data_IF_933406857155
#
_entry.id   IF_933406857155
#
_cell.length_a   1.000
_cell.length_b   1.000
_cell.length_c   1.000
_cell.angle_alpha   90.00
_cell.angle_beta   90.00
_cell.angle_gamma   90.00
#
_symmetry.space_group_name_H-M   'P 1'
#
loop_
_entity.id
_entity.type
_entity.pdbx_description
1 polymer ?
#
# COMPACT_ATOMS: atom_id res chain seq x y z
N UNK A 1 1.52 5.16 13.85
CA UNK A 1 1.88 5.90 15.13
C UNK A 1 0.66 5.72 15.70
N UNK A 2 -0.61 6.33 15.12
CA UNK A 2 -1.58 7.17 15.69
C UNK A 2 -2.38 5.58 16.90
N UNK A 3 -2.47 4.51 16.43
CA UNK A 3 -2.93 3.22 17.10
C UNK A 3 -2.07 3.06 18.12
N UNK A 4 -0.95 3.12 17.76
CA UNK A 4 0.23 2.95 19.43
C UNK A 4 -0.10 4.02 20.18
N UNK A 5 -0.52 5.80 19.83
CA UNK A 5 -0.78 6.48 20.83
C UNK A 5 -2.15 6.26 21.50
N UNK A 6 -3.16 5.91 20.63
CA UNK A 6 -4.63 5.23 21.48
C UNK A 6 -4.13 3.66 22.03
N UNK A 7 -3.45 3.24 21.72
CA UNK A 7 -3.50 1.86 22.93
C UNK A 7 -2.16 2.28 24.00
N UNK A 8 -1.21 3.60 23.78
CA UNK A 8 -0.68 3.67 25.04
C UNK A 8 -2.33 4.58 26.05
N UNK A 9 -2.34 5.72 25.59
CA UNK A 9 -4.18 6.32 25.98
C UNK A 9 -4.59 5.13 26.64
N UNK A 10 -4.86 4.20 26.10
CA UNK A 10 -5.86 3.74 27.17
C UNK A 10 -5.44 2.25 28.15
N UNK A 11 -4.13 2.35 27.78
CA UNK A 11 -3.37 1.22 28.97
C UNK A 11 -2.79 2.61 30.10
N UNK A 12 -2.90 3.72 30.37
CA UNK A 12 -2.75 4.77 31.00
C UNK A 12 -2.82 5.00 32.46
N UNK A 13 -4.25 4.18 32.50
CA UNK A 13 -4.64 4.19 34.09
C UNK A 13 -4.25 2.64 34.76
N UNK A 14 -3.82 1.94 34.03
CA UNK A 14 -3.56 0.60 34.68
C UNK A 14 -4.69 -0.42 34.66
N UNK A 15 -5.74 0.22 34.63
CA UNK A 15 -7.19 -0.86 34.81
C UNK A 15 -7.33 -2.20 34.08
N UNK A 16 -6.79 -1.74 32.68
CA UNK A 16 -6.30 -3.00 31.23
C UNK A 16 -5.49 -3.95 31.89
N UNK A 17 -3.91 -3.40 32.37
CA UNK A 17 -3.07 -4.57 32.76
C UNK A 17 -3.72 -5.21 34.02
N UNK A 18 -4.60 -5.01 35.10
CA UNK A 18 -5.07 -5.00 36.13
C UNK A 18 -6.21 -6.34 36.26
N UNK A 19 -6.64 -6.19 34.72
CA UNK A 19 -7.73 -7.15 34.25
C UNK A 19 -9.15 -6.25 34.95
N UNK A 20 -9.31 -5.19 35.50
CA UNK A 20 -10.17 -4.54 35.87
C UNK A 20 -11.24 -3.77 34.95
N UNK A 21 -10.66 -3.19 33.91
CA UNK A 21 -11.33 -2.91 33.02
C UNK A 21 -11.13 -3.27 31.65
N UNK A 22 -12.21 -3.61 30.68
CA UNK A 22 -12.32 -3.91 29.38
C UNK A 22 -11.65 -2.95 28.24
N UNK A 23 -10.83 -3.44 27.50
CA UNK A 23 -10.84 -2.20 26.40
C UNK A 23 -11.59 -1.96 25.62
N UNK A 24 -11.28 -0.80 24.83
CA UNK A 24 -12.32 0.28 24.38
C UNK A 24 -12.10 0.03 22.31
N UNK A 25 -12.29 -0.90 22.19
CA UNK A 25 -11.93 -1.60 20.93
C UNK A 25 -12.29 -0.34 19.82
N UNK A 26 -13.26 0.65 20.06
CA UNK A 26 -14.17 1.45 19.15
C UNK A 26 -13.14 2.56 18.47
N UNK A 27 -12.33 3.37 19.10
CA UNK A 27 -11.79 3.99 18.65
C UNK A 27 -10.56 3.26 17.54
N UNK A 28 -9.98 2.13 17.92
CA UNK A 28 -8.87 1.34 17.20
C UNK A 28 -9.52 1.11 15.91
N UNK A 29 -10.57 0.14 15.94
CA UNK A 29 -11.19 0.12 14.66
C UNK A 29 -11.82 1.38 13.77
N UNK A 30 -11.88 2.50 14.86
CA UNK A 30 -12.16 3.63 13.53
C UNK A 30 -11.11 4.35 12.88
N UNK A 31 -10.24 4.11 13.58
CA UNK A 31 -8.54 5.09 13.02
C UNK A 31 -8.45 3.87 11.99
N UNK A 32 -8.13 2.76 11.73
CA UNK A 32 -7.98 1.84 11.24
C UNK A 32 -9.37 1.60 10.27
N UNK A 33 -10.16 1.74 10.06
CA UNK A 33 -11.12 2.25 8.92
C UNK A 33 -11.40 3.24 8.13
N UNK A 34 -10.58 4.08 8.33
CA UNK A 34 -10.77 5.66 8.14
C UNK A 34 -9.55 5.71 7.78
N UNK A 35 -8.64 5.39 7.57
CA UNK A 35 -6.99 5.34 7.09
C UNK A 35 -7.01 4.58 6.21
N UNK A 36 -7.86 2.76 6.29
CA UNK A 36 -7.34 2.07 5.03
C UNK A 36 -8.05 2.38 3.75
N UNK A 37 -9.82 3.23 3.72
CA UNK A 37 -10.25 3.53 3.35
C UNK A 37 -9.91 4.99 2.13
N UNK A 38 -9.05 5.57 3.10
CA UNK A 38 -8.77 7.22 2.47
C UNK A 38 -7.16 6.27 1.87
N UNK A 39 -6.19 5.75 2.49
CA UNK A 39 -5.06 5.21 1.46
C UNK A 39 -4.97 4.56 0.64
N UNK A 40 -6.55 3.63 0.72
CA UNK A 40 -6.66 2.97 -0.65
C UNK A 40 -6.83 3.79 -1.82
N UNK A 41 -7.54 4.64 -1.96
CA UNK A 41 -8.07 5.90 -3.19
C UNK A 41 -6.99 5.78 -4.21
N UNK A 42 -5.79 6.49 -3.54
CA UNK A 42 -4.23 7.22 -4.51
C UNK A 42 -3.98 5.75 -4.74
N UNK A 43 -3.49 4.38 -4.64
CA UNK A 43 -2.89 3.10 -5.74
C UNK A 43 -3.84 2.70 -6.73
N UNK A 44 -5.34 2.58 -6.42
CA UNK A 44 -6.18 2.40 -7.15
C UNK A 44 -6.77 3.52 -8.16
N UNK A 45 -6.19 4.84 -8.05
CA UNK A 45 -6.14 5.96 -8.98
C UNK A 45 -4.94 6.19 -10.04
N UNK A 46 -3.69 5.34 -9.27
CA UNK A 46 -2.42 4.73 -10.32
C UNK A 46 -2.73 4.00 -11.14
N UNK A 47 -3.19 2.63 -10.75
CA UNK A 47 -3.61 1.55 -11.24
C UNK A 47 -4.24 1.99 -12.49
N UNK A 48 -5.15 3.04 -12.66
CA UNK A 48 -6.76 3.12 -13.69
C UNK A 48 -5.74 4.27 -14.27
N UNK A 49 -5.42 5.36 -13.71
CA UNK A 49 -4.90 6.30 -14.66
C UNK A 49 -3.43 6.27 -15.60
N UNK A 50 -2.38 5.31 -14.79
CA UNK A 50 -1.28 5.48 -15.49
C UNK A 50 -1.70 4.95 -17.06
N UNK A 51 -1.88 4.06 -16.87
CA UNK A 51 -2.19 3.21 -18.04
C UNK A 51 -2.93 4.13 -19.21
N UNK A 52 -4.13 5.18 -18.97
CA UNK A 52 -4.26 6.23 -19.75
C UNK A 52 -3.19 6.83 -19.93
N UNK A 53 -2.59 7.93 -19.42
CA UNK A 53 -1.63 8.64 -19.74
C UNK A 53 -0.67 8.67 -20.41
N UNK A 54 -0.67 7.03 -20.16
CA UNK A 54 1.10 6.67 -20.89
C UNK A 54 0.71 6.38 -22.53
N UNK A 55 -1.05 5.02 -22.89
CA UNK A 55 -1.15 5.00 -24.11
C UNK A 55 -1.98 6.24 -24.41
N UNK A 56 -2.63 7.20 -24.13
CA UNK A 56 -2.81 8.46 -24.78
C UNK A 56 -1.54 9.46 -25.37
N UNK A 57 -0.82 9.54 -24.00
CA UNK A 57 -0.37 10.72 -24.31
C UNK A 57 1.27 10.10 -24.87
N UNK A 58 1.96 9.06 -24.69
CA UNK A 58 2.87 8.53 -26.33
C UNK A 58 2.63 7.53 -27.08
N UNK A 59 2.15 6.07 -26.86
CA UNK A 59 1.56 5.70 -28.12
C UNK A 59 1.19 4.30 -27.48
N UNK A 60 0.47 3.33 -28.21
CA UNK A 60 0.04 2.04 -27.83
C UNK A 60 1.91 1.08 -27.20
N UNK A 61 2.50 1.46 -28.41
CA UNK A 61 3.92 0.73 -28.32
C UNK A 61 4.49 0.78 -26.94
N UNK A 62 4.42 2.24 -26.30
CA UNK A 62 4.85 2.74 -24.80
C UNK A 62 4.40 2.12 -23.85
N UNK A 63 2.64 1.96 -23.91
CA UNK A 63 2.22 1.26 -22.84
C UNK A 63 2.38 -0.25 -23.57
N UNK A 64 2.70 -0.74 -24.27
CA UNK A 64 3.53 -2.44 -24.32
C UNK A 64 4.36 -2.26 -23.90
N UNK A 65 5.54 -1.64 -23.90
CA UNK A 65 6.52 -1.52 -22.77
C UNK A 65 6.42 -1.26 -21.54
N UNK A 66 5.87 -0.34 -20.83
CA UNK A 66 5.45 -0.19 -19.72
C UNK A 66 4.85 -1.31 -19.00
N UNK A 67 3.99 -1.81 -19.99
CA UNK A 67 3.30 -2.96 -19.08
C UNK A 67 4.25 -4.27 -18.85
N UNK A 68 4.99 -4.63 -19.97
CA UNK A 68 6.22 -5.20 -19.70
C UNK A 68 7.37 -5.48 -18.50
N UNK A 69 7.43 -4.15 -18.11
CA UNK A 69 8.23 -3.55 -17.22
C UNK A 69 7.42 -3.44 -15.73
N UNK A 70 6.40 -3.19 -15.85
CA UNK A 70 5.50 -3.27 -14.32
C UNK A 70 5.48 -4.84 -14.47
N UNK A 71 4.95 -6.16 -15.38
CA UNK A 71 4.84 -6.84 -14.61
C UNK A 71 6.30 -7.71 -14.51
N UNK A 72 7.25 -7.23 -14.67
CA UNK A 72 8.58 -7.97 -14.61
C UNK A 72 9.18 -7.40 -13.10
N UNK A 73 9.33 -6.03 -12.97
CA UNK A 73 9.58 -5.53 -11.83
C UNK A 73 8.65 -5.65 -10.80
N UNK A 74 7.13 -5.56 -10.62
CA UNK A 74 6.26 -5.86 -9.91
C UNK A 74 6.27 -7.52 -9.09
N UNK A 75 6.18 -8.13 -10.19
CA UNK A 75 6.31 -9.45 -9.53
C UNK A 75 7.75 -9.69 -8.85
N UNK A 76 8.95 -9.42 -9.52
CA UNK A 76 9.90 -9.21 -8.34
C UNK A 76 9.44 -9.00 -7.29
N UNK A 77 9.31 -7.48 -6.77
CA UNK A 77 9.06 -7.30 -6.04
C UNK A 77 8.43 -7.84 -5.12
N UNK A 78 6.70 -8.02 -5.74
CA UNK A 78 5.47 -8.93 -4.95
C UNK A 78 6.68 -9.87 -3.90
N UNK A 79 7.00 -10.96 -4.73
CA UNK A 79 8.08 -12.23 -3.98
C UNK A 79 8.83 -11.79 -3.33
N UNK A 80 9.83 -10.75 -3.29
CA UNK A 80 10.47 -9.77 -2.95
C UNK A 80 9.87 -9.59 -1.16
N UNK A 81 8.47 -9.04 -1.16
CA UNK A 81 8.06 -8.41 -0.28
C UNK A 81 7.23 -8.90 0.78
N UNK A 82 6.41 -10.06 0.49
CA UNK A 82 5.78 -11.48 0.82
C UNK A 82 7.14 -12.62 1.38
N UNK A 83 8.09 -12.88 0.93
CA UNK A 83 8.98 -13.67 1.26
C UNK A 83 10.10 -13.53 2.73
N UNK A 84 10.12 -11.55 2.38
CA UNK A 84 11.16 -11.57 3.25
C UNK A 84 9.95 -10.93 4.54
N UNK A 85 8.89 -10.66 4.34
CA UNK A 85 8.05 -10.89 5.83
C UNK A 85 8.05 -12.19 6.13
N UNK A 86 7.66 -12.82 5.36
CA UNK A 86 7.17 -14.22 5.58
C UNK A 86 8.30 -14.91 6.80
N UNK A 87 10.04 -14.57 6.18
CA UNK A 87 11.42 -15.12 6.66
C UNK A 87 11.24 -14.40 8.26
N UNK A 88 10.73 -12.84 8.42
CA UNK A 88 11.00 -12.65 9.77
C UNK A 88 9.92 -12.82 10.71
N UNK A 89 8.27 -13.28 10.13
CA UNK A 89 7.35 -13.80 11.03
C UNK A 89 8.05 -15.11 11.61
N UNK A 90 8.31 -15.96 10.73
CA UNK A 90 8.56 -17.12 10.83
C UNK A 90 10.07 -17.75 11.54
N UNK A 91 11.16 -16.74 11.86
CA UNK A 91 12.26 -16.35 12.84
C UNK A 91 12.11 -15.98 14.06
N UNK A 92 11.01 -15.22 14.38
CA UNK A 92 10.02 -14.93 15.23
C UNK A 92 9.49 -15.96 15.81
N UNK A 93 9.04 -16.63 15.34
CA UNK A 93 8.09 -17.56 15.50
C UNK A 93 8.78 -19.23 16.08
N UNK A 94 9.68 -19.11 15.68
CA UNK A 94 11.38 -20.15 15.72
C UNK A 94 12.02 -19.91 17.30
N UNK A 95 11.73 -18.67 17.21
CA UNK A 95 12.27 -17.87 18.57
C UNK A 95 11.63 -18.10 19.95
N UNK A 96 10.67 -18.24 19.12
CA UNK A 96 9.20 -17.96 20.53
C UNK A 96 9.31 -19.98 21.22
N UNK A 97 9.20 -20.41 19.91
CA UNK A 97 9.60 -22.07 20.39
C UNK A 97 10.96 -22.41 21.30
N UNK A 98 11.33 -21.64 21.51
CA UNK A 98 12.82 -21.92 22.77
C UNK A 98 13.91 -21.93 21.92
N UNK A 99 14.09 -21.79 20.60
CA UNK A 99 15.52 -21.60 20.19
C UNK A 99 15.75 -19.94 20.34
N UNK A 100 17.19 -20.20 20.43
CA UNK A 100 18.05 -19.05 20.75
C UNK A 100 17.80 -17.83 21.91
N UNK A 101 16.99 -18.63 22.86
CA UNK A 101 16.58 -17.79 24.15
C UNK A 101 15.31 -18.06 24.39
N UNK A 102 14.18 -18.05 23.64
CA UNK A 102 12.65 -18.29 23.80
C UNK A 102 12.31 -16.37 24.44
N UNK A 103 10.79 -16.50 24.32
CA UNK A 103 10.19 -15.50 24.45
C UNK A 103 10.58 -14.40 25.89
N UNK A 104 10.77 -13.47 25.25
CA UNK A 104 11.26 -12.12 26.38
C UNK A 104 13.02 -12.08 26.57
N UNK A 105 13.69 -12.87 25.60
CA UNK A 105 15.34 -12.95 25.30
C UNK A 105 15.26 -11.34 24.53
N UNK A 106 16.38 -11.48 24.41
CA UNK A 106 17.00 -9.93 23.21
C UNK A 106 16.99 -10.52 21.83
N UNK A 107 17.21 -11.77 21.71
CA UNK A 107 17.15 -12.09 20.15
C UNK A 107 15.46 -12.28 19.90
N UNK A 108 14.31 -12.80 20.97
CA UNK A 108 12.86 -12.44 20.60
C UNK A 108 12.49 -11.07 20.45
N UNK A 109 13.01 -10.01 21.23
CA UNK A 109 12.75 -8.86 20.82
C UNK A 109 12.97 -8.09 19.37
N UNK A 110 14.58 -8.38 18.89
CA UNK A 110 14.88 -8.33 18.17
C UNK A 110 13.98 -8.91 16.73
N UNK A 111 13.70 -9.91 16.87
CA UNK A 111 12.74 -10.59 16.05
C UNK A 111 11.14 -9.94 15.82
N UNK A 112 10.85 -9.60 16.77
CA UNK A 112 9.88 -8.71 16.62
C UNK A 112 9.48 -7.53 16.11
N UNK A 113 10.43 -6.67 16.01
CA UNK A 113 10.88 -5.52 15.10
C UNK A 113 11.00 -6.33 13.94
N UNK A 114 11.88 -7.35 13.57
CA UNK A 114 11.68 -7.79 12.23
C UNK A 114 10.73 -7.60 11.38
N UNK A 115 9.80 -8.46 12.14
CA UNK A 115 8.56 -9.30 12.07
C UNK A 115 7.31 -7.56 12.00
N UNK A 116 7.83 -6.52 12.76
CA UNK A 116 7.01 -5.37 12.64
C UNK A 116 6.84 -4.63 11.35
N UNK A 117 8.40 -4.53 10.85
CA UNK A 117 8.98 -4.02 9.90
C UNK A 117 8.09 -5.19 8.52
N UNK A 118 8.54 -6.50 8.77
CA UNK A 118 7.87 -7.21 7.18
C UNK A 118 6.29 -7.16 7.59
N UNK A 119 5.26 -7.22 8.84
CA UNK A 119 4.31 -6.95 8.62
C UNK A 119 3.37 -5.49 7.14
N UNK A 120 3.89 -4.62 7.25
CA UNK A 120 3.25 -3.93 5.86
C UNK A 120 3.78 -4.91 4.65
N UNK A 121 5.19 -5.75 4.50
CA UNK A 121 5.42 -6.55 3.53
C UNK A 121 4.72 -7.12 2.92
N UNK A 122 4.43 -8.45 3.77
CA UNK A 122 3.64 -9.31 3.49
C UNK A 122 1.94 -9.34 3.83
N UNK A 123 1.74 -8.48 4.49
CA UNK A 123 -0.30 -8.32 4.49
C UNK A 123 -0.37 -6.97 3.76
N UNK A 124 0.05 -6.29 3.26
CA UNK A 124 -0.51 -5.08 2.37
C UNK A 124 0.59 -4.78 1.03
N UNK A 125 1.85 -4.71 1.08
CA UNK A 125 2.37 -4.53 -0.22
C UNK A 125 2.88 -5.58 -1.31
N UNK A 126 2.90 -6.73 -0.76
CA UNK A 126 3.53 -7.63 -1.64
C UNK A 126 2.45 -8.12 -2.34
N UNK A 127 1.45 -9.13 -1.67
CA UNK A 127 0.34 -9.10 -1.74
C UNK A 127 -0.64 -8.37 -2.74
N UNK A 128 -0.72 -6.94 -3.07
CA UNK A 128 -1.47 -5.62 -2.95
C UNK A 128 -0.84 -4.94 -4.75
N UNK A 129 0.49 -5.91 -4.93
CA UNK A 129 0.98 -5.52 -6.48
C UNK A 129 0.48 -6.40 -7.23
N UNK A 130 0.13 -7.83 -7.31
CA UNK A 130 -0.68 -8.85 -8.13
C UNK A 130 -1.05 -8.05 -8.50
N UNK A 131 -3.01 -7.54 -7.87
CA UNK A 131 -4.10 -6.97 -8.07
C UNK A 131 -3.58 -5.54 -8.82
N UNK A 132 -2.88 -4.88 -8.35
CA UNK A 132 -2.68 -3.45 -9.25
C UNK A 132 -2.02 -3.82 -10.75
N UNK A 133 -0.69 -5.00 -10.91
CA UNK A 133 -0.70 -5.33 -12.24
C UNK A 133 -1.85 -6.08 -13.17
N UNK A 134 -3.00 -6.47 -12.87
CA UNK A 134 -4.01 -6.91 -13.17
C UNK A 134 -4.55 -6.23 -13.67
N UNK A 135 -5.19 -4.87 -12.89
CA UNK A 135 -6.10 -3.94 -13.34
C UNK A 135 -5.26 -2.87 -14.28
N UNK A 136 -4.01 -2.59 -14.09
CA UNK A 136 -3.54 -1.81 -15.12
C UNK A 136 -3.28 -2.68 -16.26
N UNK A 137 -3.26 -4.22 -16.33
CA UNK A 137 -3.24 -4.87 -18.21
C UNK A 137 -4.61 -4.61 -18.17
N UNK A 138 -5.46 -4.84 -17.57
CA UNK A 138 -7.14 -4.75 -17.72
C UNK A 138 -7.58 -3.72 -18.53
N UNK A 139 -7.09 -2.71 -17.71
CA UNK A 139 -7.59 -1.00 -18.28
C UNK A 139 -7.03 -0.83 -19.67
N UNK A 140 -5.09 -0.93 -19.88
CA UNK A 140 -4.58 -1.18 -21.01
C UNK A 140 -5.49 -1.57 -21.94
N UNK A 141 -6.20 -2.93 -22.02
CA UNK A 141 -6.53 -3.63 -22.96
C UNK A 141 -7.89 -3.43 -23.49
N UNK A 142 -8.55 -2.86 -22.31
CA UNK A 142 -10.16 -2.23 -22.61
C UNK A 142 -9.92 -0.54 -23.67
N UNK A 143 -8.99 -0.08 -22.79
CA UNK A 143 -8.51 1.27 -23.89
C UNK A 143 -7.63 1.31 -25.22
N UNK A 144 -7.09 -0.01 -25.44
CA UNK A 144 -6.53 -0.03 -26.52
C UNK A 144 -7.21 0.22 -27.92
N UNK A 145 -8.41 -0.20 -28.68
CA UNK A 145 -9.05 -0.39 -29.53
C UNK A 145 -9.22 1.64 -29.46
N UNK A 146 -9.36 2.67 -28.79
CA UNK A 146 -9.94 3.98 -28.50
C UNK A 146 -8.36 4.58 -28.74
N UNK A 147 -7.42 4.09 -28.31
CA UNK A 147 -5.97 5.18 -28.09
C UNK A 147 -5.51 4.56 -29.84
N UNK A 148 -5.59 3.28 -30.33
CA UNK A 148 -5.53 2.99 -31.44
C UNK A 148 -6.21 3.84 -32.88
N UNK A 149 -7.67 4.25 -32.32
CA UNK A 149 -8.42 4.87 -33.40
C UNK A 149 -8.16 5.98 -33.24
N UNK A 150 -8.06 6.77 -31.77
CA UNK A 150 -7.31 8.06 -32.01
C UNK A 150 -5.86 8.65 -32.39
N UNK A 151 -5.36 7.67 -32.56
CA UNK A 151 -4.06 7.73 -33.14
C UNK A 151 -3.47 8.83 -34.35
N UNK A 152 -4.08 9.22 -35.01
CA UNK A 152 -4.25 10.25 -36.13
C UNK A 152 -4.53 11.87 -35.50
N UNK A 153 -5.39 11.65 -34.17
CA UNK A 153 -6.43 13.12 -33.78
C UNK A 153 -5.30 13.25 -32.14
N UNK A 154 -4.10 13.93 -32.46
CA UNK A 154 -3.03 14.28 -31.82
C UNK A 154 -4.28 15.02 -30.73
N UNK A 155 -4.57 16.40 -30.90
CA UNK A 155 -5.66 17.15 -30.31
C UNK A 155 -6.50 16.00 -29.15
N UNK A 156 -7.36 15.36 -29.36
CA UNK A 156 -7.90 14.45 -28.56
C UNK A 156 -7.20 13.76 -27.86
N UNK A 157 -6.08 13.06 -28.26
CA UNK A 157 -5.63 11.87 -27.52
C UNK A 157 -4.55 12.75 -26.13
N UNK A 158 -3.87 13.88 -26.49
CA UNK A 158 -3.04 14.82 -25.70
C UNK A 158 -4.30 15.55 -24.68
N UNK A 159 -5.92 16.02 -25.14
CA UNK A 159 -6.30 16.41 -23.87
C UNK A 159 -6.71 15.29 -22.80
N UNK A 160 -7.45 13.80 -23.26
CA UNK A 160 -7.16 13.03 -22.63
C UNK A 160 -6.05 12.84 -21.64
N UNK A 161 -5.20 12.50 -22.57
CA UNK A 161 -3.78 12.45 -21.33
C UNK A 161 -3.65 13.26 -20.68
N UNK A 162 -3.46 15.01 -20.66
CA UNK A 162 -3.62 15.77 -19.67
C UNK A 162 -4.88 15.86 -18.82
N UNK A 163 -5.68 15.83 -19.40
CA UNK A 163 -6.79 15.55 -17.99
C UNK A 163 -6.94 13.97 -17.23
N UNK A 164 -6.50 13.00 -17.47
CA UNK A 164 -6.07 12.14 -16.72
C UNK A 164 -4.79 12.45 -16.11
N UNK A 165 -4.01 12.61 -16.17
CA UNK A 165 -2.27 13.64 -15.71
C UNK A 165 -3.02 14.62 -14.63
N UNK A 166 -3.82 15.27 -14.70
CA UNK A 166 -3.95 16.54 -13.99
C UNK A 166 -5.10 15.89 -12.34
N UNK A 167 -5.69 14.61 -12.97
CA UNK A 167 -6.40 14.24 -11.38
C UNK A 167 -5.06 12.93 -11.01
N UNK A 168 -4.78 12.71 -11.66
CA UNK A 168 -3.34 11.52 -11.06
C UNK A 168 -2.79 12.61 -10.34
N UNK A 169 -2.18 13.55 -10.91
CA UNK A 169 -1.21 14.56 -9.79
C UNK A 169 -2.05 14.95 -8.93
N UNK A 170 -3.11 15.56 -9.28
CA UNK A 170 -4.07 16.23 -7.92
C UNK A 170 -4.67 14.85 -7.12
N UNK A 171 -4.39 13.67 -7.02
CA UNK A 171 -5.06 13.05 -6.39
C UNK A 171 -3.80 12.53 -5.37
N UNK A 172 -2.16 12.40 -5.78
CA UNK A 172 -0.90 12.41 -5.35
C UNK A 172 -0.70 13.31 -4.18
N UNK A 173 -1.06 14.91 -4.65
CA UNK A 173 -0.71 15.90 -4.19
C UNK A 173 -1.48 16.08 -2.90
N UNK A 174 -3.01 15.92 -3.33
CA UNK A 174 -4.13 15.46 -1.90
C UNK A 174 -3.32 15.02 -0.92
N UNK A 175 -3.27 13.66 -1.26
CA UNK A 175 -3.13 12.53 -0.45
C UNK A 175 -1.40 12.67 -0.04
N UNK A 176 -0.51 13.38 -0.06
CA UNK A 176 0.37 13.70 0.37
C UNK A 176 0.36 14.50 1.50
N UNK A 177 -0.31 15.93 0.99
CA UNK A 177 -0.95 16.84 1.94
C UNK A 177 -1.80 16.29 3.51
N UNK A 178 -2.52 14.87 3.02
CA UNK A 178 -3.52 14.96 4.14
C UNK A 178 -2.93 13.66 4.80
N UNK A 179 -1.77 13.22 4.81
CA UNK A 179 -0.80 12.50 5.19
C UNK A 179 -0.44 13.33 6.50
N UNK A 180 0.70 14.82 6.00
CA UNK A 180 1.07 15.34 7.14
C UNK A 180 -0.02 15.71 8.11
N UNK A 181 -1.27 15.89 7.77
CA UNK A 181 -2.22 15.87 8.67
C UNK A 181 -2.48 15.35 10.40
N UNK A 182 -2.42 13.92 10.11
CA UNK A 182 -2.39 13.23 10.59
C UNK A 182 -1.59 12.73 12.10
N UNK A 183 -0.28 13.59 11.85
CA UNK A 183 0.60 13.64 12.36
C UNK A 183 0.59 15.50 13.40
N UNK A 184 -0.67 15.94 12.84
CA UNK A 184 -1.01 17.05 14.02
C UNK A 184 -1.91 16.73 14.80
N UNK A 185 -2.85 15.98 14.28
CA UNK A 185 -4.26 15.43 15.34
C UNK A 185 -3.56 14.78 16.42
N UNK A 186 -2.59 14.05 16.32
CA UNK A 186 -1.95 13.07 17.54
C UNK A 186 -1.08 13.88 18.04
N UNK A 187 -1.07 14.96 18.33
CA UNK A 187 -0.68 15.73 19.15
C UNK A 187 -1.83 16.52 20.32
#
# INVERSE_FOLDING_TARGET
GVVVQEVRNQFADGGIMAGTKKPDYGPVIDICTKASLRELTTPALLAVLTPVVIGFGIDWKALGAFLAAVILVGQLMANYLSNAGGAWDNSKKYIEDGHHGGKGSEAHKAAVIGDTVGDPFKDTAGPALNPLIKVMNLVSLLILPAIIKTQDNDGGRYVIAAAALVVLVGSIVFSSRKASGITAVAK
#
